data_IF_543182665015
#
_entry.id   IF_543182665015
#
_cell.length_a   1.000
_cell.length_b   1.000
_cell.length_c   1.000
_cell.angle_alpha   90.00
_cell.angle_beta   90.00
_cell.angle_gamma   90.00
#
_symmetry.space_group_name_H-M   'P 1'
#
loop_
_entity.id
_entity.type
_entity.pdbx_description
1 polymer ?
#
# COMPACT_ATOMS: atom_id res chain seq x y z
N UNK A 1 0.93 24.23 18.11
CA UNK A 1 1.93 23.53 17.74
C UNK A 1 1.66 22.24 18.31
N UNK A 2 1.68 21.04 17.40
CA UNK A 2 1.09 20.20 17.07
C UNK A 2 2.43 18.77 17.85
N UNK A 3 2.28 17.81 18.59
CA UNK A 3 2.97 16.82 19.17
C UNK A 3 2.31 15.58 18.53
N UNK A 4 3.38 14.63 18.61
CA UNK A 4 3.24 13.01 18.28
C UNK A 4 3.56 12.18 19.39
N UNK A 5 3.39 11.33 20.08
CA UNK A 5 3.52 10.45 20.48
C UNK A 5 3.81 9.13 20.10
N UNK A 6 4.15 8.35 20.66
CA UNK A 6 4.52 6.74 20.66
C UNK A 6 4.39 5.59 21.82
N UNK A 7 3.85 4.91 21.50
CA UNK A 7 3.55 3.83 23.12
C UNK A 7 4.60 2.16 22.29
N UNK A 8 5.41 1.62 22.89
CA UNK A 8 5.67 0.67 22.60
C UNK A 8 5.03 -0.67 23.53
N UNK A 9 5.11 -1.57 22.81
CA UNK A 9 5.15 -2.97 23.53
C UNK A 9 5.88 -3.34 24.46
N UNK A 10 5.89 -4.03 26.02
CA UNK A 10 6.81 -4.21 26.49
C UNK A 10 6.92 -5.25 26.27
N UNK A 11 8.05 -5.97 27.05
CA UNK A 11 8.64 -7.71 26.71
C UNK A 11 8.37 -8.14 27.88
N UNK A 12 8.30 -9.50 27.47
CA UNK A 12 6.90 -10.60 28.42
C UNK A 12 7.89 -10.77 29.70
N UNK A 13 9.40 -10.65 29.69
CA UNK A 13 10.26 -11.16 30.12
C UNK A 13 11.21 -10.03 31.28
N UNK A 14 10.62 -9.05 30.72
CA UNK A 14 11.10 -7.76 31.54
C UNK A 14 9.93 -6.49 31.64
N UNK A 15 9.47 -5.90 32.24
CA UNK A 15 8.34 -5.00 32.62
C UNK A 15 9.18 -3.43 31.96
N UNK A 16 10.47 -3.64 31.99
CA UNK A 16 11.37 -2.27 31.97
C UNK A 16 11.99 -2.19 30.72
N UNK A 17 11.97 -3.16 29.97
CA UNK A 17 12.52 -3.65 28.25
C UNK A 17 11.33 -3.74 27.51
N UNK A 18 11.25 -2.42 26.31
CA UNK A 18 10.55 -2.37 25.37
C UNK A 18 10.58 -3.13 24.31
N UNK A 19 9.79 -3.42 23.51
CA UNK A 19 10.17 -4.09 21.98
C UNK A 19 10.08 -3.26 20.78
N UNK A 20 10.30 -3.75 19.63
CA UNK A 20 10.12 -2.67 18.57
C UNK A 20 8.65 -2.65 18.13
N UNK A 21 7.55 -3.74 18.64
CA UNK A 21 6.07 -3.17 18.16
C UNK A 21 5.51 -2.21 18.85
N UNK A 22 5.47 -1.37 17.96
CA UNK A 22 4.62 0.11 18.37
C UNK A 22 2.86 0.04 18.72
N UNK A 23 2.54 -0.12 19.58
CA UNK A 23 1.21 -0.15 20.13
C UNK A 23 0.37 1.00 20.32
N UNK A 24 0.68 1.72 20.03
CA UNK A 24 -0.35 3.19 19.86
C UNK A 24 0.59 4.18 19.14
N UNK A 25 0.08 4.94 18.17
CA UNK A 25 0.18 6.45 17.76
C UNK A 25 -0.59 7.40 18.48
N UNK A 26 -0.13 8.42 18.97
CA UNK A 26 -0.92 9.69 19.09
C UNK A 26 -0.40 10.38 19.23
N UNK A 27 -1.66 11.47 17.49
CA UNK A 27 -1.49 13.02 17.28
C UNK A 27 -2.24 14.05 17.78
N UNK A 28 -1.77 15.02 18.52
CA UNK A 28 -2.53 15.97 19.15
C UNK A 28 -2.09 17.46 18.46
N UNK A 29 -3.03 18.06 18.24
CA UNK A 29 -3.38 19.41 18.12
C UNK A 29 -4.69 20.54 18.35
N UNK A 30 -4.35 21.31 18.70
CA UNK A 30 -5.33 21.98 19.13
C UNK A 30 -6.07 21.49 20.10
N UNK A 31 -5.56 20.42 20.86
CA UNK A 31 -6.60 20.13 22.14
C UNK A 31 -7.47 18.80 21.66
N UNK A 32 -7.30 18.58 20.03
CA UNK A 32 -7.79 17.31 20.00
C UNK A 32 -6.88 16.20 19.96
N UNK A 33 -6.89 15.31 19.88
CA UNK A 33 -6.18 13.61 20.09
C UNK A 33 -6.80 12.95 19.04
N UNK A 34 -5.90 12.20 18.37
CA UNK A 34 -6.35 11.33 17.07
C UNK A 34 -4.65 9.90 18.07
N UNK A 35 -5.94 8.57 17.55
CA UNK A 35 -5.09 7.57 17.98
C UNK A 35 -5.00 6.94 16.62
N UNK A 36 -3.85 6.25 16.46
CA UNK A 36 -4.05 4.54 15.82
C UNK A 36 -3.68 3.54 17.03
N UNK A 37 -4.45 2.53 17.45
CA UNK A 37 -3.68 1.44 17.91
C UNK A 37 -3.77 0.33 17.17
N UNK A 38 -2.35 -0.27 17.42
CA UNK A 38 -2.24 -1.49 17.15
C UNK A 38 -1.80 -2.74 17.67
N UNK A 39 -2.27 -3.98 17.41
CA UNK A 39 -2.35 -5.44 18.47
C UNK A 39 -1.27 -6.40 17.09
N UNK A 40 -1.01 -7.31 17.63
CA UNK A 40 0.67 -8.47 16.65
C UNK A 40 -0.31 -9.63 16.90
N UNK A 41 0.27 -10.58 16.19
CA UNK A 41 0.00 -11.66 16.36
C UNK A 41 1.32 -12.36 17.08
N UNK A 42 1.43 -13.39 17.30
CA UNK A 42 2.95 -13.98 17.80
C UNK A 42 3.86 -14.18 17.48
N UNK A 43 3.80 -13.73 15.92
CA UNK A 43 5.15 -13.48 14.78
C UNK A 43 5.41 -12.02 14.84
N UNK A 44 4.68 -11.21 15.24
CA UNK A 44 5.20 -9.56 14.90
C UNK A 44 4.38 -8.71 13.58
N UNK A 45 3.19 -9.87 13.24
CA UNK A 45 2.24 -9.02 12.02
C UNK A 45 0.99 -8.27 12.56
N UNK A 46 1.36 -6.97 12.03
CA UNK A 46 -0.07 -6.20 12.68
C UNK A 46 -1.71 -6.85 12.32
N UNK A 47 -2.30 -7.61 13.37
CA UNK A 47 -3.38 -8.37 13.22
C UNK A 47 -4.69 -7.10 13.63
N UNK A 48 -4.34 -6.04 14.06
CA UNK A 48 -5.67 -5.60 13.93
C UNK A 48 -4.96 -3.76 14.44
N UNK A 49 -5.88 -3.32 13.58
CA UNK A 49 -5.54 -1.39 13.94
C UNK A 49 -6.96 -0.73 14.21
N UNK A 50 -6.88 -0.19 15.29
CA UNK A 50 -8.39 0.83 15.80
C UNK A 50 -7.92 2.29 15.68
N UNK A 51 -8.30 2.92 14.77
CA UNK A 51 -8.63 4.56 15.00
C UNK A 51 -9.95 5.14 16.00
N UNK A 52 -9.30 5.85 16.95
CA UNK A 52 -9.83 6.81 17.41
C UNK A 52 -9.39 8.27 17.09
N UNK A 53 -10.84 9.35 17.64
CA UNK A 53 -10.92 10.53 17.41
C UNK A 53 -11.25 10.77 18.57
N UNK A 54 -10.52 11.69 19.16
CA UNK A 54 -10.91 12.36 20.88
C UNK A 54 -11.43 11.05 21.78
N UNK A 55 -10.37 10.07 21.96
CA UNK A 55 -10.78 8.97 22.46
C UNK A 55 -12.17 8.36 21.90
N UNK A 56 -13.08 8.54 21.18
CA UNK A 56 -14.15 7.70 20.59
C UNK A 56 -13.55 7.18 19.69
N UNK A 57 -13.84 5.34 19.38
CA UNK A 57 -14.05 4.60 18.22
C UNK A 57 -13.92 5.10 17.02
N UNK A 58 -13.44 5.32 15.87
CA UNK A 58 -13.57 6.12 14.94
C UNK A 58 -13.73 4.83 13.65
N UNK A 59 -12.74 3.74 13.45
CA UNK A 59 -12.38 2.90 12.73
C UNK A 59 -11.90 2.23 12.85
N UNK A 60 -11.64 0.67 12.19
CA UNK A 60 -10.69 -0.83 12.30
C UNK A 60 -10.71 -1.45 11.25
N UNK A 61 -9.45 -1.97 11.34
CA UNK A 61 -9.07 -2.79 10.05
C UNK A 61 -8.80 -3.94 11.22
N UNK A 62 -9.51 -5.44 10.80
CA UNK A 62 -8.37 -6.37 11.11
C UNK A 62 -7.78 -7.50 9.79
N UNK A 63 -7.01 -7.41 10.38
CA UNK A 63 -5.47 -8.10 8.70
C UNK A 63 -5.40 -9.78 9.13
N UNK A 64 -5.43 -10.85 7.83
CA UNK A 64 -5.44 -11.71 8.06
C UNK A 64 -4.06 -12.24 7.44
N UNK A 65 -3.14 -13.50 7.85
CA UNK A 65 -1.58 -13.58 7.37
C UNK A 65 -1.81 -15.16 6.86
N UNK A 66 -1.38 -15.40 6.35
CA UNK A 66 -0.87 -17.43 5.62
C UNK A 66 0.14 -17.65 6.20
N UNK A 67 0.67 -18.74 6.11
CA UNK A 67 2.15 -19.09 6.98
C UNK A 67 3.36 -18.91 6.11
N UNK A 68 3.21 -17.61 5.21
CA UNK A 68 4.60 -17.06 4.80
C UNK A 68 4.16 -15.42 5.25
N UNK A 69 3.51 -15.21 6.20
CA UNK A 69 3.44 -13.81 6.53
C UNK A 69 3.00 -12.60 5.49
N UNK A 70 2.09 -13.16 4.63
CA UNK A 70 1.64 -12.84 3.13
C UNK A 70 0.38 -12.38 3.91
N UNK A 71 -0.15 -10.42 3.63
CA UNK A 71 -1.62 -10.42 4.00
C UNK A 71 -2.39 -10.91 2.78
N UNK A 72 -3.68 -11.52 3.39
CA UNK A 72 -4.33 -12.38 2.37
C UNK A 72 -5.53 -11.83 2.86
N UNK A 73 -5.91 -10.81 3.78
CA UNK A 73 -7.33 -10.32 4.29
C UNK A 73 -7.26 -8.81 4.98
N UNK A 74 -7.57 -8.15 4.91
CA UNK A 74 -8.43 -6.98 5.35
C UNK A 74 -9.69 -6.95 5.59
N UNK A 75 -10.20 -6.56 6.75
CA UNK A 75 -11.76 -6.36 6.73
C UNK A 75 -11.89 -5.29 7.39
N UNK A 76 -12.61 -3.70 7.29
CA UNK A 76 -13.10 -3.05 7.44
C UNK A 76 -14.00 -2.71 8.17
N UNK A 77 -13.56 -2.25 9.47
CA UNK A 77 -15.11 -1.50 10.27
C UNK A 77 -16.42 -0.87 9.41
N UNK A 78 -17.24 -1.40 9.80
CA UNK A 78 -18.47 -0.78 9.23
C UNK A 78 -19.13 0.94 9.64
N UNK A 79 -18.67 0.92 10.71
CA UNK A 79 -18.45 2.50 11.52
C UNK A 79 -18.38 3.47 10.49
N UNK A 80 -16.92 3.10 9.77
CA UNK A 80 -16.33 4.45 8.52
C UNK A 80 -17.18 4.55 7.51
N UNK A 81 -17.72 5.49 7.60
CA UNK A 81 -19.00 6.53 6.86
C UNK A 81 -18.26 6.85 5.38
N UNK A 82 -17.06 7.18 5.45
CA UNK A 82 -16.11 7.80 4.10
C UNK A 82 -15.14 6.84 3.48
N UNK A 83 -15.01 5.46 3.64
CA UNK A 83 -14.56 4.36 2.89
C UNK A 83 -15.44 3.57 2.33
N UNK A 84 -15.64 3.11 1.06
CA UNK A 84 -16.31 2.32 0.31
C UNK A 84 -15.95 1.01 0.30
N UNK A 85 -14.94 0.62 1.02
CA UNK A 85 -14.21 -0.90 1.17
C UNK A 85 -14.69 -1.47 2.52
N UNK A 86 -15.49 -2.63 2.29
CA UNK A 86 -16.16 -3.18 3.25
C UNK A 86 -14.93 -4.43 3.34
N UNK A 87 -14.29 -4.79 2.43
CA UNK A 87 -13.00 -6.29 2.52
C UNK A 87 -12.20 -6.10 1.57
N UNK A 88 -11.31 -6.42 1.28
CA UNK A 88 -9.96 -6.63 0.00
C UNK A 88 -9.37 -8.01 0.45
N UNK A 89 -9.36 -9.19 -0.61
CA UNK A 89 -8.35 -10.61 -0.54
C UNK A 89 -7.50 -10.39 -1.17
N UNK A 90 -6.19 -11.22 -1.20
CA UNK A 90 -5.30 -11.10 -1.88
C UNK A 90 -4.84 -12.21 -2.08
N UNK A 91 -4.34 -12.92 -3.34
CA UNK A 91 -3.82 -14.24 -4.07
C UNK A 91 -2.62 -13.53 -4.78
N UNK A 92 -1.52 -15.00 -4.13
CA UNK A 92 -0.27 -14.84 -4.34
C UNK A 92 0.41 -16.02 -5.13
N UNK A 93 1.51 -15.81 -6.06
CA UNK A 93 2.00 -16.74 -6.45
C UNK A 93 2.75 -17.38 -5.82
N UNK A 94 3.76 -18.82 -5.65
CA UNK A 94 4.43 -19.51 -5.34
C UNK A 94 5.80 -18.54 -5.02
N UNK A 95 5.82 -17.10 -5.85
CA UNK A 95 7.25 -16.75 -5.58
C UNK A 95 7.12 -15.48 -4.55
N UNK A 96 5.61 -15.35 -4.66
CA UNK A 96 5.31 -14.07 -3.51
C UNK A 96 4.78 -12.87 -4.23
N UNK A 97 4.44 -13.04 -5.46
CA UNK A 97 3.89 -11.87 -6.21
C UNK A 97 2.05 -11.92 -6.19
N UNK A 98 1.67 -10.90 -5.59
CA UNK A 98 0.44 -10.60 -5.68
C UNK A 98 -0.50 -11.36 -7.64
N UNK A 99 -1.15 -12.15 -7.31
CA UNK A 99 -1.82 -12.71 -9.12
C UNK A 99 -3.11 -11.79 -8.66
N UNK A 100 -3.84 -11.80 -7.51
CA UNK A 100 -5.41 -11.08 -7.72
C UNK A 100 -5.59 -9.96 -6.50
N UNK A 101 -5.99 -9.48 -6.14
CA UNK A 101 -6.97 -8.83 -5.19
C UNK A 101 -8.41 -8.54 -5.75
N UNK A 102 -9.45 -9.09 -4.60
CA UNK A 102 -10.65 -8.79 -4.75
C UNK A 102 -11.21 -8.28 -3.70
N UNK A 103 -11.76 -6.66 -4.07
CA UNK A 103 -12.36 -5.82 -3.33
C UNK A 103 -14.07 -6.03 -2.92
N UNK A 104 -14.21 -6.10 -1.84
CA UNK A 104 -15.76 -6.09 -1.61
C UNK A 104 -16.05 -4.22 -1.07
N UNK A 105 -16.46 -3.50 -1.81
CA UNK A 105 -17.21 -2.55 -1.52
C UNK A 105 -18.44 -2.98 0.05
N UNK A 106 -19.22 -1.78 0.42
CA UNK A 106 -20.20 -1.77 1.60
C UNK A 106 -21.39 -1.69 0.97
N UNK A 107 -21.47 -1.72 -0.31
CA UNK A 107 -22.87 -1.95 -1.06
C UNK A 107 -23.26 -3.48 -1.83
N UNK A 108 -21.88 -4.29 -1.12
CA UNK A 108 -22.22 -5.94 -1.63
C UNK A 108 -21.27 -5.80 -3.05
N UNK A 109 -21.07 -4.70 -3.66
CA UNK A 109 -20.25 -4.49 -5.10
C UNK A 109 -18.65 -5.12 -4.79
N UNK A 110 -18.16 -6.56 -5.94
CA UNK A 110 -17.32 -6.90 -5.72
C UNK A 110 -16.23 -6.56 -7.03
N UNK A 111 -15.52 -6.08 -6.93
CA UNK A 111 -14.56 -6.13 -7.95
C UNK A 111 -13.18 -7.00 -7.90
N UNK A 112 -12.81 -7.38 -8.69
CA UNK A 112 -11.63 -8.11 -8.94
C UNK A 112 -10.26 -7.75 -10.02
N UNK A 113 -9.47 -6.95 -9.28
CA UNK A 113 -8.04 -6.91 -10.21
C UNK A 113 -6.67 -7.84 -10.23
N UNK A 114 -6.76 -8.58 -11.31
CA UNK A 114 -5.78 -9.40 -11.82
C UNK A 114 -4.63 -8.53 -12.23
N UNK A 115 -3.27 -9.40 -12.10
CA UNK A 115 -1.71 -8.96 -12.20
C UNK A 115 -1.67 -9.96 -12.53
N UNK A 116 -0.31 -10.02 -13.55
CA UNK A 116 0.06 -11.14 -14.85
C UNK A 116 1.46 -10.61 -14.70
N UNK A 117 2.47 -11.70 -14.42
CA UNK A 117 4.26 -11.48 -14.47
C UNK A 117 4.45 -12.46 -15.47
N UNK A 118 5.53 -12.22 -16.26
CA UNK A 118 6.02 -13.21 -17.20
C UNK A 118 7.69 -13.35 -16.81
N UNK A 119 7.89 -14.42 -17.11
CA UNK A 119 9.25 -14.56 -17.12
C UNK A 119 10.17 -14.94 -18.46
N UNK A 120 9.89 -14.32 -19.49
CA UNK A 120 10.35 -14.04 -20.95
C UNK A 120 11.73 -13.54 -20.77
N UNK A 121 12.09 -12.69 -19.86
CA UNK A 121 14.01 -12.00 -19.38
C UNK A 121 14.53 -12.52 -18.46
N UNK A 122 14.04 -13.86 -17.80
CA UNK A 122 14.72 -14.83 -16.54
C UNK A 122 13.87 -13.80 -15.38
N UNK A 123 12.66 -12.47 -14.99
CA UNK A 123 12.79 -11.80 -14.03
C UNK A 123 11.26 -12.33 -13.68
N UNK A 124 10.75 -13.61 -13.42
CA UNK A 124 9.67 -14.23 -12.45
C UNK A 124 8.80 -13.04 -12.03
N UNK A 125 9.12 -11.81 -10.97
CA UNK A 125 8.84 -10.71 -10.48
C UNK A 125 8.20 -9.60 -11.45
N UNK A 126 8.87 -9.43 -12.98
CA UNK A 126 8.45 -8.47 -13.38
C UNK A 126 7.30 -8.52 -13.62
N UNK A 127 6.22 -7.07 -13.49
CA UNK A 127 4.54 -7.04 -13.51
C UNK A 127 4.16 -6.49 -15.07
N UNK A 128 3.78 -7.71 -15.78
CA UNK A 128 3.81 -7.02 -17.73
C UNK A 128 2.18 -7.39 -18.22
N UNK A 129 1.30 -7.54 -16.98
CA UNK A 129 -0.38 -6.91 -17.01
C UNK A 129 -1.00 -6.62 -15.72
N UNK A 130 -2.00 -5.12 -15.36
CA UNK A 130 -2.08 -5.01 -14.62
C UNK A 130 -3.98 -4.84 -15.37
N UNK A 131 -5.03 -5.48 -14.49
CA UNK A 131 -6.49 -5.42 -14.81
C UNK A 131 -6.32 -5.79 -16.48
N UNK A 132 -5.88 -6.51 -16.87
CA UNK A 132 -6.04 -7.46 -18.24
C UNK A 132 -5.21 -6.06 -19.54
N UNK A 133 -4.93 -5.01 -18.92
CA UNK A 133 -3.83 -4.00 -19.58
C UNK A 133 -2.45 -4.35 -19.84
N UNK A 134 -1.51 -4.81 -20.65
CA UNK A 134 -0.19 -4.95 -20.89
C UNK A 134 0.02 -3.68 -20.53
N UNK A 135 1.42 -4.05 -19.58
CA UNK A 135 2.46 -2.88 -19.18
C UNK A 135 3.67 -3.48 -20.11
N UNK A 136 4.36 -2.46 -21.61
CA UNK A 136 5.56 -2.64 -21.38
C UNK A 136 6.93 -1.99 -21.13
N UNK A 137 8.05 -2.28 -21.08
CA UNK A 137 9.22 -1.91 -20.36
C UNK A 137 10.70 -1.77 -21.61
N UNK A 138 11.32 -1.05 -21.27
CA UNK A 138 12.19 -0.50 -22.24
C UNK A 138 13.57 -1.81 -21.66
N UNK A 139 14.42 -1.80 -22.46
CA UNK A 139 15.82 -2.67 -22.49
C UNK A 139 16.38 -2.74 -20.95
N UNK A 140 15.97 -1.51 -20.06
CA UNK A 140 16.91 -1.59 -18.60
C UNK A 140 15.75 -1.45 -17.87
N UNK A 141 14.44 -1.83 -18.07
CA UNK A 141 13.21 -2.24 -17.38
C UNK A 141 12.41 -0.74 -16.66
N UNK A 142 12.53 -0.28 -17.48
CA UNK A 142 11.81 0.94 -16.93
C UNK A 142 9.97 0.92 -18.04
N UNK A 143 9.42 0.82 -17.07
CA UNK A 143 7.41 0.94 -17.62
C UNK A 143 7.50 2.07 -18.91
N UNK A 144 7.30 1.71 -19.80
CA UNK A 144 6.63 2.71 -21.12
C UNK A 144 5.27 2.82 -20.91
N UNK A 145 4.88 2.20 -20.69
CA UNK A 145 3.49 1.99 -20.29
C UNK A 145 2.54 1.39 -18.77
N UNK A 146 1.71 2.20 -18.61
CA UNK A 146 0.78 1.10 -17.44
C UNK A 146 -0.72 2.25 -17.28
N UNK A 147 -1.89 1.07 -16.84
CA UNK A 147 -3.21 1.27 -16.71
C UNK A 147 -3.49 2.01 -14.90
N UNK A 148 -4.13 2.98 -15.20
CA UNK A 148 -5.04 3.45 -13.80
C UNK A 148 -5.76 4.68 -14.40
N UNK A 149 -7.21 3.50 -14.87
CA UNK A 149 -8.38 4.19 -15.44
C UNK A 149 -8.04 4.70 -16.89
N UNK A 150 -6.78 4.90 -16.99
CA UNK A 150 -6.51 5.39 -18.25
C UNK A 150 -4.94 5.10 -18.54
N UNK A 151 -4.61 4.75 -20.37
CA UNK A 151 -3.31 4.36 -20.30
C UNK A 151 -2.62 5.34 -20.25
N UNK A 152 -1.42 5.12 -19.68
CA UNK A 152 -0.45 6.20 -19.51
C UNK A 152 0.99 5.60 -20.57
N UNK A 153 1.42 6.82 -21.52
CA UNK A 153 2.37 6.46 -21.67
C UNK A 153 3.86 7.54 -21.56
N UNK A 154 5.30 6.54 -21.02
CA UNK A 154 6.00 7.08 -20.23
C UNK A 154 7.17 6.95 -20.91
N UNK A 155 7.83 8.73 -20.86
CA UNK A 155 9.37 8.22 -21.35
C UNK A 155 10.14 8.21 -20.73
N UNK A 156 11.43 8.23 -20.81
CA UNK A 156 12.70 8.09 -20.00
C UNK A 156 14.15 8.48 -20.68
N UNK A 157 15.01 9.71 -20.10
CA UNK A 157 16.11 10.09 -20.51
C UNK A 157 17.36 9.69 -19.28
N UNK A 158 18.24 9.62 -19.59
CA UNK A 158 18.76 9.50 -19.29
C UNK A 158 19.16 8.02 -18.56
N UNK A 159 19.15 7.25 -18.41
CA UNK A 159 18.53 5.74 -18.16
C UNK A 159 16.88 5.79 -17.63
N UNK A 160 17.27 6.06 -16.16
CA UNK A 160 15.61 5.85 -15.03
C UNK A 160 15.09 7.14 -14.60
N UNK A 161 15.32 8.76 -15.51
CA UNK A 161 14.82 9.43 -15.08
C UNK A 161 13.44 9.62 -16.25
N UNK A 162 12.41 9.79 -15.77
CA UNK A 162 11.23 10.27 -16.24
C UNK A 162 11.01 11.47 -16.93
N UNK A 163 11.38 11.67 -18.30
CA UNK A 163 11.39 12.64 -18.94
C UNK A 163 9.84 12.97 -19.09
N UNK A 164 8.85 12.22 -19.41
CA UNK A 164 7.54 12.78 -19.59
C UNK A 164 6.72 11.74 -19.51
N UNK A 165 5.59 11.83 -18.87
CA UNK A 165 3.87 11.03 -18.68
C UNK A 165 2.97 11.31 -19.71
N UNK A 166 2.31 10.32 -20.59
CA UNK A 166 1.01 11.33 -21.21
C UNK A 166 0.10 10.30 -21.11
N UNK A 167 -1.19 10.71 -21.04
CA UNK A 167 -2.32 9.94 -20.69
C UNK A 167 -3.49 11.17 -21.09
N UNK A 168 -4.88 10.46 -22.75
CA UNK A 168 -5.87 11.39 -23.06
C UNK A 168 -5.56 12.38 -23.92
N UNK A 169 -3.91 12.57 -24.21
CA UNK A 169 -3.84 13.81 -24.93
C UNK A 169 -3.31 15.04 -23.96
N UNK A 170 -2.95 14.67 -22.57
CA UNK A 170 -2.70 15.79 -21.95
C UNK A 170 -1.21 14.85 -21.50
N UNK A 171 -0.44 16.09 -21.28
CA UNK A 171 1.19 15.20 -21.05
C UNK A 171 1.98 16.87 -19.82
N UNK A 172 2.95 15.75 -19.13
CA UNK A 172 3.43 16.13 -18.00
C UNK A 172 5.03 16.14 -18.79
N UNK A 173 5.97 17.46 -18.95
CA UNK A 173 7.12 17.00 -18.71
C UNK A 173 8.09 17.50 -17.45
N UNK A 174 8.84 16.72 -17.44
CA UNK A 174 9.79 16.62 -16.07
C UNK A 174 11.15 16.83 -16.61
N UNK A 175 12.40 17.56 -15.85
CA UNK A 175 13.01 18.32 -15.47
C UNK A 175 14.52 18.05 -14.81
N UNK A 176 15.39 17.73 -14.67
CA UNK A 176 16.24 17.33 -13.80
C UNK A 176 17.78 18.39 -13.63
N UNK A 177 17.95 18.36 -12.67
CA UNK A 177 19.59 19.09 -12.26
C UNK A 177 20.77 18.00 -12.67
N UNK A 178 21.60 18.59 -12.16
CA UNK A 178 23.27 17.70 -12.66
C UNK A 178 23.13 16.74 -11.80
N UNK A 179 22.76 17.03 -10.29
CA UNK A 179 22.58 16.05 -9.84
C UNK A 179 21.34 15.18 -9.42
N UNK A 180 20.64 14.83 -10.61
CA UNK A 180 19.73 13.92 -10.80
C UNK A 180 18.26 14.81 -9.94
N UNK A 181 18.52 15.60 -9.48
CA UNK A 181 16.87 15.80 -8.31
C UNK A 181 16.11 16.33 -9.29
N UNK A 182 14.82 15.77 -9.66
CA UNK A 182 13.75 17.02 -10.26
C UNK A 182 13.55 18.28 -9.84
N UNK A 183 13.45 18.96 -11.47
CA UNK A 183 13.38 20.37 -10.24
C UNK A 183 12.12 20.85 -11.49
N UNK A 184 11.22 19.94 -12.24
CA UNK A 184 9.69 20.76 -13.09
C UNK A 184 9.44 19.33 -12.54
#
# INVERSE_FOLDING_TARGET
>A
SGRVSYTYQKASDDANRITSNMTSMRYTFGGVQTFANYTYDNIGNIKHTDYRYDEVPYTYVDYTYDKYNQLTKEVHSPLEMQHSLSSAEYFYDEFGNITNVTRTARDGKVTKVSYGYTDTAGWGDLLTSYDGHTITYDEIGNPLSYYNGWTYTLRWDAGRRLSRSSAGGIYVDYSYNKDGIRTK
#
